data_IF_326495634714
#
_entry.id   IF_326495634714
#
_cell.length_a   1.000
_cell.length_b   1.000
_cell.length_c   1.000
_cell.angle_alpha   90.00
_cell.angle_beta   90.00
_cell.angle_gamma   90.00
#
_symmetry.space_group_name_H-M   'P 1'
#
loop_
_entity.id
_entity.type
_entity.pdbx_description
1 polymer ?
#
# COMPACT_ATOMS: atom_id res chain seq x y z
N UNK A 1 5.44 23.13 -1.87
CA UNK A 1 5.66 22.71 -2.72
C UNK A 1 5.48 21.32 -2.49
N UNK A 2 4.57 20.96 -3.06
CA UNK A 2 4.16 19.21 -3.11
C UNK A 2 5.10 18.26 -3.59
N UNK A 3 5.64 17.03 -2.83
CA UNK A 3 6.05 15.92 -3.52
C UNK A 3 4.77 14.89 -4.30
N UNK A 4 5.04 15.33 -5.35
CA UNK A 4 4.75 14.05 -6.53
C UNK A 4 5.43 12.74 -6.70
N UNK A 5 4.59 12.39 -6.57
CA UNK A 5 5.43 10.74 -6.96
C UNK A 5 5.48 10.71 -8.06
N UNK A 6 6.73 10.59 -8.86
CA UNK A 6 6.74 10.31 -10.47
C UNK A 6 6.03 8.86 -10.82
N UNK A 7 6.04 8.72 -12.01
CA UNK A 7 5.37 7.82 -12.63
C UNK A 7 6.31 6.65 -12.72
N UNK A 8 7.00 6.88 -12.59
CA UNK A 8 8.80 5.38 -12.07
C UNK A 8 8.47 4.99 -11.13
N UNK A 9 8.14 5.88 -9.93
CA UNK A 9 7.80 5.40 -8.43
C UNK A 9 6.85 4.39 -8.07
N UNK A 10 5.94 4.57 -8.78
CA UNK A 10 4.58 3.89 -8.63
C UNK A 10 4.78 2.62 -9.84
N UNK A 11 5.17 3.10 -11.02
CA UNK A 11 5.70 1.72 -11.86
C UNK A 11 6.81 0.46 -10.95
N UNK A 12 7.51 0.60 -10.34
CA UNK A 12 8.27 0.24 -9.56
C UNK A 12 7.61 -0.51 -8.80
N UNK A 13 6.88 0.30 -8.21
CA UNK A 13 5.67 0.14 -6.94
C UNK A 13 4.74 -1.21 -7.10
N UNK A 14 4.30 -0.69 -8.29
CA UNK A 14 3.03 -2.10 -8.99
C UNK A 14 3.89 -3.12 -9.33
N UNK A 15 4.85 -2.93 -10.02
CA UNK A 15 6.01 -4.56 -10.30
C UNK A 15 6.54 -5.18 -9.07
N UNK A 16 6.82 -4.84 -7.65
CA UNK A 16 6.65 -5.45 -6.82
C UNK A 16 5.97 -5.85 -6.32
N UNK A 17 4.25 -5.26 -6.37
CA UNK A 17 3.57 -5.63 -5.86
C UNK A 17 2.77 -6.64 -6.40
N UNK A 18 2.74 -6.63 -7.94
CA UNK A 18 2.35 -8.02 -8.31
C UNK A 18 3.26 -8.99 -8.51
N UNK A 19 4.30 -9.18 -8.17
CA UNK A 19 5.61 -10.22 -7.42
C UNK A 19 5.19 -10.35 -6.59
N UNK A 20 4.72 -9.58 -5.21
CA UNK A 20 4.92 -9.75 -3.75
C UNK A 20 3.49 -9.55 -3.39
N UNK A 21 2.80 -9.93 -3.28
CA UNK A 21 1.23 -9.37 -2.60
C UNK A 21 1.69 -8.22 -1.75
N UNK A 22 0.65 -7.14 -1.43
CA UNK A 22 1.55 -6.20 -0.17
C UNK A 22 0.93 -6.59 1.25
N UNK A 23 0.33 -8.24 1.30
CA UNK A 23 0.69 -8.75 2.77
C UNK A 23 1.48 -8.85 3.19
N UNK A 24 2.78 -9.69 2.28
CA UNK A 24 4.34 -9.27 2.79
C UNK A 24 4.84 -8.15 3.25
N UNK A 25 4.33 -6.81 2.94
CA UNK A 25 5.19 -5.85 3.56
C UNK A 25 4.01 -5.68 5.20
N UNK A 26 4.74 -4.53 5.66
CA UNK A 26 4.43 -3.91 6.63
C UNK A 26 3.95 -2.72 6.81
N UNK A 27 3.65 -2.19 7.83
CA UNK A 27 3.17 -0.50 7.94
C UNK A 27 4.29 0.32 8.65
N UNK A 28 5.80 -0.36 8.95
CA UNK A 28 6.89 0.14 8.86
C UNK A 28 8.22 0.56 8.03
N UNK A 29 8.38 1.37 7.44
CA UNK A 29 9.07 2.02 6.78
C UNK A 29 10.57 1.36 6.59
N UNK A 30 10.97 0.89 7.85
CA UNK A 30 12.20 0.25 7.91
C UNK A 30 11.70 -1.60 7.64
N UNK A 31 10.79 -1.80 8.12
CA UNK A 31 11.24 -3.44 7.88
C UNK A 31 10.76 -3.32 6.17
N UNK A 32 9.86 -2.75 5.24
CA UNK A 32 10.01 -2.67 4.01
C UNK A 32 11.08 -2.45 3.25
N UNK A 33 11.66 -1.21 3.64
CA UNK A 33 13.07 -1.04 3.21
C UNK A 33 14.52 -1.76 2.99
N UNK A 34 14.33 -3.15 4.73
CA UNK A 34 15.47 -4.25 4.55
C UNK A 34 14.72 -5.17 3.27
N UNK A 35 13.62 -5.23 3.68
CA UNK A 35 12.81 -6.70 2.61
C UNK A 35 13.31 -5.82 1.04
N UNK A 36 13.06 -4.63 0.64
CA UNK A 36 13.09 -4.00 -1.00
C UNK A 36 14.65 -4.26 -1.27
N UNK A 37 15.71 -4.03 0.04
CA UNK A 37 17.30 -3.91 -0.51
C UNK A 37 17.29 -5.21 -1.13
N UNK A 38 16.86 -6.72 -0.30
CA UNK A 38 16.65 -7.52 -0.81
C UNK A 38 16.71 -7.76 -2.84
N UNK A 39 15.80 -6.65 -2.81
CA UNK A 39 15.51 -6.96 -4.21
C UNK A 39 16.48 -5.50 -5.30
N UNK A 40 17.46 -5.04 -4.87
CA UNK A 40 18.18 -3.88 -4.98
C UNK A 40 18.14 -3.89 -6.69
N UNK A 41 18.71 -4.77 -6.89
CA UNK A 41 18.92 -4.64 -8.88
C UNK A 41 17.61 -3.94 -9.55
N UNK A 42 16.13 -4.04 -8.62
CA UNK A 42 15.22 -4.31 -9.45
C UNK A 42 15.05 -1.80 -9.07
N UNK A 43 16.26 -1.13 -8.47
CA UNK A 43 16.45 -0.24 -8.34
C UNK A 43 17.54 0.82 -9.06
N UNK A 44 16.95 1.76 -9.35
CA UNK A 44 18.06 2.30 -10.19
C UNK A 44 19.28 3.25 -9.46
N UNK A 45 18.25 3.31 -7.85
CA UNK A 45 19.52 4.08 -7.29
C UNK A 45 18.58 3.57 -5.58
N UNK A 46 19.52 4.20 -4.12
CA UNK A 46 19.03 3.91 -3.39
C UNK A 46 17.97 5.14 -2.63
N UNK A 47 17.96 5.98 -3.52
CA UNK A 47 17.00 7.26 -3.51
C UNK A 47 15.62 6.70 -4.16
N UNK A 48 15.17 5.79 -4.82
CA UNK A 48 14.36 4.86 -5.72
C UNK A 48 14.10 4.65 -4.56
N UNK A 49 15.00 3.04 -4.09
CA UNK A 49 14.05 2.38 -2.99
C UNK A 49 13.54 2.67 -1.93
N UNK A 50 14.29 4.15 -1.57
CA UNK A 50 13.16 4.65 0.01
C UNK A 50 12.47 5.56 -0.64
N UNK A 51 12.07 5.77 -1.61
CA UNK A 51 10.65 6.35 -2.30
C UNK A 51 9.90 5.37 -2.47
N UNK A 52 9.95 4.39 -3.44
CA UNK A 52 9.30 2.95 -3.39
C UNK A 52 8.75 2.87 -1.43
N UNK A 53 9.77 2.28 -0.57
CA UNK A 53 9.26 1.55 0.63
C UNK A 53 8.48 2.36 1.30
N UNK A 54 8.62 3.92 1.20
CA UNK A 54 7.54 4.79 1.76
C UNK A 54 6.20 4.81 0.90
N UNK A 55 6.53 4.88 -0.39
CA UNK A 55 4.76 4.40 -1.30
C UNK A 55 4.51 2.97 -0.37
N UNK A 56 4.95 2.07 -0.82
CA UNK A 56 4.43 0.78 -0.10
C UNK A 56 3.94 0.62 1.03
N UNK A 57 4.57 1.35 2.23
CA UNK A 57 3.99 1.82 3.58
C UNK A 57 2.48 2.42 3.68
N UNK A 58 3.00 3.49 2.77
CA UNK A 58 1.46 4.53 2.59
C UNK A 58 0.13 4.03 1.88
N UNK A 59 0.66 3.09 0.77
CA UNK A 59 -0.36 1.95 0.46
C UNK A 59 -0.68 0.99 1.68
N UNK A 60 -0.29 0.29 2.15
CA UNK A 60 -0.33 -0.53 3.34
C UNK A 60 -1.31 -0.09 4.35
N UNK A 61 -0.93 1.06 4.59
CA UNK A 61 -1.75 2.29 5.67
C UNK A 61 -2.76 2.62 5.48
N UNK A 62 -3.20 3.07 4.26
CA UNK A 62 -4.38 3.31 3.49
C UNK A 62 -5.52 2.00 3.19
N UNK A 63 -4.53 1.03 2.66
CA UNK A 63 -5.81 -0.32 2.59
C UNK A 63 -6.24 -1.16 4.14
N UNK A 64 -5.32 -0.68 5.14
CA UNK A 64 -5.52 -1.20 6.36
C UNK A 64 -6.60 -0.43 7.29
N UNK A 65 -6.32 0.70 6.91
CA UNK A 65 -7.30 1.79 6.74
C UNK A 65 -8.85 1.20 6.92
N UNK A 66 -9.29 0.74 5.41
CA UNK A 66 -10.05 0.73 4.86
C UNK A 66 -10.59 -0.26 4.82
N UNK A 67 -9.96 -1.62 5.48
CA UNK A 67 -10.36 -2.71 6.01
C UNK A 67 -10.63 -2.78 7.61
N UNK A 68 -10.37 -1.57 8.07
CA UNK A 68 -11.09 -1.08 9.52
C UNK A 68 -12.13 -0.50 9.19
N UNK A 69 -12.46 0.49 8.48
CA UNK A 69 -13.91 1.17 8.77
C UNK A 69 -14.56 0.16 7.96
N UNK A 70 -14.57 -1.42 6.97
CA UNK A 70 -15.42 -2.44 6.99
C UNK A 70 -15.60 -3.41 8.21
N UNK A 71 -14.55 -3.57 8.80
CA UNK A 71 -14.76 -4.08 9.60
C UNK A 71 -15.22 -3.12 11.35
N UNK A 72 -15.58 -2.21 11.08
CA UNK A 72 -15.72 -1.26 12.24
C UNK A 72 -17.25 -0.83 11.83
N UNK A 73 -17.47 -0.74 10.65
CA UNK A 73 -19.05 -0.78 10.11
C UNK A 73 -19.54 -1.91 9.83
N UNK A 74 -20.69 -2.05 11.03
CA UNK A 74 -22.14 -2.76 10.32
C UNK A 74 -22.91 -1.79 11.97
N UNK A 75 -24.42 -2.54 11.51
CA UNK A 75 -24.86 -3.22 9.97
C UNK A 75 -25.34 -2.02 9.16
N UNK A 76 -25.86 -2.73 7.61
CA UNK A 76 -26.65 -1.43 6.85
C UNK A 76 -27.73 -2.31 7.37
N UNK A 77 -29.07 -1.23 7.78
CA UNK A 77 -29.91 -2.27 8.02
C UNK A 77 -30.84 -1.94 7.09
N UNK A 78 -30.86 -3.34 6.22
CA UNK A 78 -31.85 -3.12 5.21
C UNK A 78 -33.37 -2.67 5.99
N UNK A 79 -33.94 -1.87 5.41
CA UNK A 79 -35.21 -1.39 5.65
C UNK A 79 -35.89 -1.92 4.27
N UNK A 80 -36.35 -3.53 4.41
CA UNK A 80 -37.27 -4.17 3.74
C UNK A 80 -38.57 -3.75 4.06
N UNK A 81 -38.80 -2.49 3.50
CA UNK A 81 -39.95 -1.75 3.21
C UNK A 81 -40.83 -2.48 2.57
N UNK A 82 -41.12 -3.76 2.91
CA UNK A 82 -42.26 -4.63 2.39
C UNK A 82 -43.69 -4.46 2.51
N UNK A 83 -44.03 -3.21 1.30
CA UNK A 83 -45.27 -3.20 1.28
C UNK A 83 -46.69 -4.05 1.70
N UNK A 84 -47.30 -3.58 2.76
CA UNK A 84 -48.61 -4.26 3.55
C UNK A 84 -49.62 -2.72 3.47
#
# INVERSE_FOLDING_TARGET
MGRIRTVEIRSITDKILGKYSLDSFSDKFRDNKERLKSLAEEFPSKKVLNRVAGNITRLFKDKRAEMKELLEGGPQEIEDESLS
#
